data_IF_531318034702
#
_entry.id   IF_531318034702
#
_cell.length_a   1.000
_cell.length_b   1.000
_cell.length_c   1.000
_cell.angle_alpha   90.00
_cell.angle_beta   90.00
_cell.angle_gamma   90.00
#
_symmetry.space_group_name_H-M   'P 1'
#
loop_
_entity.id
_entity.type
_entity.pdbx_description
1 polymer ?
#
# COMPACT_ATOMS: atom_id res chain seq x y z
N UNK A 1 10.89 1.86 -9.33
CA UNK A 1 9.73 0.91 -9.90
C UNK A 1 10.97 -0.36 -10.55
N UNK A 2 10.54 -1.61 -10.91
CA UNK A 2 11.27 -2.60 -10.87
C UNK A 2 10.88 -2.89 -12.36
N UNK A 3 11.81 -3.53 -12.22
CA UNK A 3 12.52 -3.92 -13.76
C UNK A 3 11.30 -5.80 -13.68
N UNK A 4 10.53 -5.56 -15.46
CA UNK A 4 10.28 -6.59 -15.73
C UNK A 4 11.10 -8.18 -15.61
N UNK A 5 10.74 -9.06 -15.42
CA UNK A 5 11.58 -10.15 -15.64
C UNK A 5 10.63 -11.29 -16.03
N UNK A 6 10.73 -11.87 -17.24
CA UNK A 6 9.48 -12.96 -18.01
C UNK A 6 8.16 -12.73 -18.17
N UNK A 7 8.08 -11.53 -18.40
CA UNK A 7 6.68 -10.41 -18.47
C UNK A 7 6.69 -9.37 -19.47
N UNK A 8 5.79 -8.84 -19.54
CA UNK A 8 5.03 -7.22 -20.22
C UNK A 8 4.19 -6.94 -19.77
N UNK A 9 4.54 -5.60 -18.99
CA UNK A 9 2.81 -4.51 -18.44
C UNK A 9 2.30 -4.41 -19.88
N UNK A 10 1.16 -4.96 -19.51
CA UNK A 10 -0.33 -4.44 -20.31
C UNK A 10 -0.77 -3.05 -20.23
N UNK A 11 -1.44 -3.04 -21.78
CA UNK A 11 -1.32 -1.12 -21.67
C UNK A 11 -2.44 -1.16 -20.57
N UNK A 12 -3.23 -1.90 -20.48
CA UNK A 12 -4.14 -1.55 -19.49
C UNK A 12 -3.68 -0.55 -17.98
N UNK A 13 -2.92 -1.88 -17.60
CA UNK A 13 -2.05 -1.41 -16.46
C UNK A 13 -1.39 -0.09 -16.42
N UNK A 14 -0.65 0.07 -18.03
CA UNK A 14 0.26 1.03 -18.01
C UNK A 14 -0.95 2.30 -18.30
N UNK A 15 -1.61 2.43 -18.91
CA UNK A 15 -2.80 3.47 -18.13
C UNK A 15 -3.22 3.64 -17.11
N UNK A 16 -3.20 2.87 -16.34
CA UNK A 16 -3.80 3.12 -14.88
C UNK A 16 -2.82 3.53 -14.08
N UNK A 17 -1.41 3.79 -14.08
CA UNK A 17 0.15 3.65 -13.47
C UNK A 17 1.13 4.76 -14.30
N UNK A 18 0.48 4.78 -15.50
CA UNK A 18 2.18 5.67 -16.01
C UNK A 18 3.35 5.06 -16.45
N UNK A 19 3.36 3.85 -16.03
CA UNK A 19 4.79 2.98 -16.54
C UNK A 19 4.26 1.58 -17.66
N UNK A 20 5.43 1.90 -18.76
CA UNK A 20 5.35 1.39 -20.00
C UNK A 20 6.48 -0.14 -19.01
N UNK A 21 6.41 -1.06 -20.49
CA UNK A 21 7.34 -2.15 -20.43
C UNK A 21 9.18 -1.42 -20.69
N UNK A 22 8.93 -0.59 -21.72
CA UNK A 22 9.89 -0.15 -22.59
C UNK A 22 10.64 1.16 -20.75
N UNK A 23 9.72 1.49 -20.71
CA UNK A 23 10.15 2.72 -19.07
C UNK A 23 10.87 2.01 -17.75
N UNK A 24 10.11 0.83 -17.94
CA UNK A 24 10.95 -0.27 -16.58
C UNK A 24 11.89 -1.05 -16.78
N UNK A 25 12.30 -1.17 -18.26
CA UNK A 25 13.26 -2.48 -18.01
C UNK A 25 14.50 -1.00 -18.63
N UNK A 26 14.04 0.18 -19.16
CA UNK A 26 15.45 1.24 -19.29
C UNK A 26 15.61 1.60 -17.69
N UNK A 27 14.99 1.56 -16.98
CA UNK A 27 15.18 2.39 -15.65
C UNK A 27 14.76 1.88 -14.04
N UNK A 28 14.08 0.51 -14.53
CA UNK A 28 13.42 -0.59 -13.19
C UNK A 28 15.28 -0.89 -13.11
N UNK A 29 14.64 -1.15 -11.07
CA UNK A 29 16.21 -1.87 -10.74
C UNK A 29 15.38 -3.55 -10.69
N UNK A 30 16.12 -3.98 -9.88
CA UNK A 30 16.13 -5.46 -10.17
C UNK A 30 15.50 -6.14 -9.03
N UNK A 31 14.21 -6.89 -9.10
CA UNK A 31 13.35 -7.18 -7.33
C UNK A 31 14.04 -7.51 -6.92
N UNK A 32 14.79 -8.57 -6.71
CA UNK A 32 16.18 -9.29 -5.97
C UNK A 32 16.33 -8.08 -5.10
N UNK A 33 17.21 -7.16 -5.43
CA UNK A 33 17.82 -6.20 -5.01
C UNK A 33 16.88 -5.10 -3.77
N UNK A 34 15.47 -5.14 -4.65
CA UNK A 34 14.55 -3.85 -3.58
C UNK A 34 14.19 -4.94 -2.71
N UNK A 35 13.92 -6.26 -2.84
CA UNK A 35 13.22 -7.03 -1.85
C UNK A 35 14.27 -7.21 -0.45
N UNK A 36 15.58 -7.21 -1.01
CA UNK A 36 16.53 -7.32 0.05
C UNK A 36 16.55 -6.38 0.92
N UNK A 37 16.91 -4.72 0.57
CA UNK A 37 16.64 -3.48 0.82
C UNK A 37 15.34 -3.16 1.81
N UNK A 38 13.67 -4.02 1.20
CA UNK A 38 12.65 -3.76 1.99
C UNK A 38 12.53 -4.63 2.91
N UNK A 39 13.28 -5.76 2.89
CA UNK A 39 13.19 -6.95 4.17
C UNK A 39 14.11 -6.16 5.31
N UNK A 40 15.13 -5.62 4.80
CA UNK A 40 15.13 -4.71 5.58
C UNK A 40 14.89 -4.02 6.57
N UNK A 41 13.98 -2.99 5.93
CA UNK A 41 13.60 -1.95 6.22
C UNK A 41 12.29 -2.36 6.89
N UNK A 42 11.40 -3.87 6.71
CA UNK A 42 10.11 -4.16 7.30
C UNK A 42 11.09 -4.79 8.72
N UNK A 43 12.42 -5.52 8.52
CA UNK A 43 12.28 -5.93 10.36
C UNK A 43 12.63 -4.49 11.08
N UNK A 44 13.11 -3.08 10.40
CA UNK A 44 13.45 -2.75 11.42
C UNK A 44 11.67 -1.41 11.58
N UNK A 45 11.50 -1.77 11.28
CA UNK A 45 9.57 -1.26 11.54
C UNK A 45 8.86 -2.15 12.36
N UNK A 46 8.07 -1.12 13.43
CA UNK A 46 7.75 -2.10 14.18
C UNK A 46 6.16 -2.17 13.57
N UNK A 47 5.90 -1.28 12.70
CA UNK A 47 4.32 -1.79 12.64
C UNK A 47 4.43 -1.22 10.68
N UNK A 48 3.21 -2.15 10.36
CA UNK A 48 3.14 -1.77 8.65
C UNK A 48 1.85 -1.40 8.68
N UNK A 49 1.57 -0.36 7.42
CA UNK A 49 0.73 -0.01 7.57
C UNK A 49 0.10 -0.10 5.71
N UNK A 50 -1.19 0.01 5.26
CA UNK A 50 -1.27 -0.25 4.19
C UNK A 50 -2.95 0.49 3.87
N UNK A 51 -3.27 0.52 2.33
CA UNK A 51 -5.05 0.86 2.19
C UNK A 51 -5.16 -0.33 1.41
N UNK A 52 -6.26 -1.13 1.99
CA UNK A 52 -5.86 -2.48 1.18
C UNK A 52 -5.10 -3.64 1.50
N UNK A 53 -4.55 -3.73 2.88
CA UNK A 53 -3.10 -4.28 3.04
C UNK A 53 -3.05 -6.47 2.24
N UNK A 54 -4.33 -6.45 2.60
CA UNK A 54 -4.81 -7.85 1.84
C UNK A 54 -4.14 -8.09 0.53
N UNK A 55 -4.05 -7.27 -0.04
CA UNK A 55 -3.71 -7.10 -1.61
C UNK A 55 -2.07 -7.12 -1.79
N UNK A 56 -1.72 -6.08 -1.01
CA UNK A 56 -0.20 -5.83 -1.16
C UNK A 56 0.17 -7.03 -0.33
N UNK A 57 0.26 -7.54 0.88
CA UNK A 57 1.09 -8.79 1.33
C UNK A 57 0.53 -9.98 0.46
N UNK A 58 -0.19 -10.14 -0.52
CA UNK A 58 -0.38 -11.31 -1.27
C UNK A 58 1.05 -11.30 -2.39
N UNK A 59 0.79 -9.91 -2.66
CA UNK A 59 1.77 -9.64 -3.76
C UNK A 59 3.61 -9.73 -3.59
N UNK A 60 3.66 -8.86 -2.76
CA UNK A 60 4.93 -8.54 -1.89
C UNK A 60 5.74 -10.43 -1.20
N UNK A 61 4.53 -11.00 -0.09
CA UNK A 61 5.09 -12.02 0.07
C UNK A 61 4.91 -13.41 -0.99
N UNK A 62 4.22 -13.22 -1.76
CA UNK A 62 4.57 -14.05 -2.87
C UNK A 62 6.02 -13.74 -3.93
N UNK A 63 6.04 -12.39 -4.39
CA UNK A 63 7.46 -12.20 -4.47
C UNK A 63 8.93 -12.33 -3.69
N UNK A 64 8.66 -12.68 -1.69
CA UNK A 64 9.87 -13.25 -1.42
C UNK A 64 9.83 -14.73 -1.34
N UNK A 65 8.77 -15.16 -1.70
CA UNK A 65 8.51 -16.53 -1.25
C UNK A 65 9.94 -16.96 -2.66
N UNK A 66 9.15 -16.34 -4.22
CA UNK A 66 9.96 -16.93 -5.71
C UNK A 66 11.06 -15.92 -5.11
N UNK A 67 11.74 -15.21 -4.59
CA UNK A 67 13.26 -14.34 -4.75
C UNK A 67 13.85 -15.64 -3.93
N UNK A 68 13.55 -16.08 -2.31
CA UNK A 68 13.95 -16.94 -1.20
C UNK A 68 14.30 -15.74 -0.33
N UNK A 69 14.16 -14.50 -0.80
CA UNK A 69 14.79 -13.29 0.30
C UNK A 69 13.47 -14.08 1.41
N UNK A 70 14.35 -13.88 2.68
CA UNK A 70 13.49 -13.95 3.91
C UNK A 70 13.44 -12.63 4.19
N UNK A 71 11.58 -12.54 4.84
CA UNK A 71 11.13 -11.20 5.74
C UNK A 71 10.00 -11.89 6.47
N UNK A 72 10.06 -11.01 7.76
CA UNK A 72 9.54 -11.06 8.45
C UNK A 72 8.11 -9.93 8.82
N UNK A 73 7.61 -9.73 7.18
CA UNK A 73 6.31 -9.44 6.80
C UNK A 73 5.22 -9.58 7.62
N UNK A 74 5.10 -10.66 7.66
CA UNK A 74 4.16 -11.38 8.43
C UNK A 74 4.16 -11.15 9.86
N UNK A 75 4.99 -11.32 10.76
CA UNK A 75 5.11 -11.10 12.04
C UNK A 75 5.37 -9.76 12.44
N UNK A 76 5.36 -8.95 11.61
CA UNK A 76 4.94 -7.96 12.40
C UNK A 76 3.98 -6.88 12.41
N UNK A 77 2.99 -6.31 13.25
CA UNK A 77 1.70 -5.56 13.49
C UNK A 77 1.58 -4.59 12.12
N UNK A 78 -0.27 -5.00 11.27
CA UNK A 78 -0.21 -4.47 9.92
C UNK A 78 -1.29 -3.87 11.02
N UNK A 79 -1.46 -2.82 9.97
CA UNK A 79 -2.95 -1.82 9.72
C UNK A 79 -3.25 -1.97 7.99
N UNK A 80 -4.59 -2.48 8.25
CA UNK A 80 -5.32 -2.28 7.11
C UNK A 80 -6.13 -0.80 7.01
N UNK A 81 -5.91 0.45 6.99
CA UNK A 81 -6.49 1.14 6.64
C UNK A 81 -8.06 1.52 6.13
N UNK A 82 -8.25 0.62 5.20
CA UNK A 82 -9.37 0.48 4.25
C UNK A 82 -10.30 0.37 5.56
N UNK A 83 -9.93 -1.48 5.82
CA UNK A 83 -11.00 -2.00 6.92
C UNK A 83 -11.18 -1.27 8.20
N UNK A 84 -10.27 -1.17 8.89
CA UNK A 84 -10.34 -0.09 10.05
C UNK A 84 -11.39 1.02 9.95
N UNK A 85 -11.02 1.69 9.04
CA UNK A 85 -12.13 2.97 8.60
C UNK A 85 -13.54 2.87 8.18
N UNK A 86 -13.90 1.46 7.78
CA UNK A 86 -15.33 0.50 7.43
C UNK A 86 -16.45 1.82 7.71
N UNK A 87 -16.53 1.48 9.24
CA UNK A 87 -17.35 2.03 10.19
C UNK A 87 -17.17 3.57 10.42
N UNK A 88 -16.08 4.09 9.92
CA UNK A 88 -15.97 5.36 10.28
C UNK A 88 -17.13 6.12 9.18
N UNK A 89 -16.29 5.84 7.71
CA UNK A 89 -16.83 6.19 6.79
C UNK A 89 -17.94 6.19 6.44
N UNK A 90 -18.63 5.11 6.94
CA UNK A 90 -20.14 4.31 7.02
C UNK A 90 -20.78 4.71 5.56
N UNK A 91 -19.71 4.64 4.36
CA UNK A 91 -20.18 4.84 2.98
C UNK A 91 -21.32 3.68 2.57
N UNK A 92 -22.50 3.83 2.40
CA UNK A 92 -23.32 2.96 1.90
C UNK A 92 -23.02 1.76 0.69
N UNK A 93 -23.22 0.47 0.60
CA UNK A 93 -23.00 -0.58 -0.37
C UNK A 93 -23.95 -1.30 -0.13
N UNK A 94 -23.84 -2.55 -1.39
CA UNK A 94 -25.10 -3.32 -1.10
C UNK A 94 -25.61 -4.43 -0.01
N UNK A 95 -24.50 -4.59 0.90
CA UNK A 95 -24.85 -5.68 1.76
C UNK A 95 -23.97 -4.97 3.27
N UNK A 96 -24.45 -3.58 3.33
CA UNK A 96 -24.24 -2.51 4.19
C UNK A 96 -22.89 -1.55 4.09
N UNK A 97 -21.78 -1.09 4.87
CA UNK A 97 -20.89 -0.18 4.61
C UNK A 97 -19.69 -1.07 4.12
N UNK A 98 -20.22 -0.47 2.52
CA UNK A 98 -18.57 -0.86 1.79
C UNK A 98 -17.03 -0.43 2.14
N UNK A 99 -15.92 -0.67 1.95
CA UNK A 99 -14.46 -0.13 1.94
C UNK A 99 -14.46 0.86 1.86
N UNK A 100 -13.96 2.02 1.90
CA UNK A 100 -13.66 3.30 1.74
C UNK A 100 -12.55 3.12 0.77
N UNK A 101 -12.56 3.75 -0.51
CA UNK A 101 -11.53 4.16 -1.24
C UNK A 101 -10.48 4.78 -0.10
N UNK A 102 -9.27 5.29 -0.66
CA UNK A 102 -8.00 5.70 -0.02
C UNK A 102 -8.55 7.48 -0.11
N UNK A 103 -9.19 7.74 -1.59
CA UNK A 103 -9.38 9.34 -1.44
C UNK A 103 -10.88 9.44 -0.90
N UNK A 104 -11.63 8.75 -0.53
CA UNK A 104 -13.05 8.78 0.38
C UNK A 104 -12.42 8.71 1.91
N UNK A 105 -11.89 8.16 2.72
CA UNK A 105 -10.84 8.04 3.80
C UNK A 105 -10.45 9.57 4.13
N UNK A 106 -9.74 9.84 2.46
CA UNK A 106 -8.47 10.95 3.03
C UNK A 106 -9.46 12.42 3.08
N UNK A 107 -10.29 12.13 1.96
CA UNK A 107 -11.99 13.14 1.65
C UNK A 107 -12.56 13.18 3.77
N UNK A 108 -12.96 12.22 3.83
CA UNK A 108 -13.59 12.04 4.91
C UNK A 108 -12.97 12.97 6.16
N UNK A 109 -11.76 12.17 6.42
CA UNK A 109 -10.84 12.88 7.52
C UNK A 109 -10.31 14.53 7.11
N UNK A 110 -10.18 14.86 5.96
CA UNK A 110 -9.64 16.23 5.85
C UNK A 110 -10.43 17.29 5.03
N UNK A 111 -11.49 16.70 4.43
CA UNK A 111 -12.68 17.67 3.81
C UNK A 111 -12.16 18.26 2.60
N UNK A 112 -10.87 17.39 1.93
CA UNK A 112 -10.23 18.08 0.74
C UNK A 112 -9.42 17.12 -0.06
N UNK A 113 -9.66 17.13 -1.23
CA UNK A 113 -9.01 15.99 -2.28
C UNK A 113 -7.33 16.18 -2.31
N UNK A 114 -6.56 14.68 -2.60
CA UNK A 114 -5.40 14.85 -2.91
C UNK A 114 -5.59 14.74 -4.31
N UNK A 115 -4.63 15.18 -4.95
CA UNK A 115 -4.15 15.48 -6.71
C UNK A 115 -3.06 14.00 -6.85
N UNK A 116 -3.27 13.68 -8.00
CA UNK A 116 -2.45 12.63 -8.76
C UNK A 116 -2.71 11.21 -7.99
N UNK A 117 -3.69 10.84 -8.04
CA UNK A 117 -4.05 9.60 -6.98
C UNK A 117 -3.53 8.29 -8.17
N UNK A 118 -2.98 7.05 -7.88
CA UNK A 118 -2.22 6.21 -8.96
C UNK A 118 -0.58 6.37 -9.26
N UNK A 119 -0.16 7.35 -8.39
CA UNK A 119 1.12 7.03 -8.27
C UNK A 119 1.49 6.72 -6.97
N UNK A 120 2.30 5.74 -6.77
CA UNK A 120 2.60 5.06 -5.75
C UNK A 120 3.64 5.52 -4.35
N UNK A 121 3.93 6.53 -4.80
CA UNK A 121 4.25 7.31 -3.92
C UNK A 121 3.29 8.42 -3.16
N UNK A 122 2.29 9.27 -4.12
CA UNK A 122 1.32 9.90 -3.72
C UNK A 122 0.09 8.74 -2.64
N UNK A 123 0.05 7.85 -2.80
CA UNK A 123 -0.71 6.86 -2.45
C UNK A 123 -0.43 6.45 -0.91
N UNK A 124 1.05 6.43 -0.91
CA UNK A 124 2.06 6.02 -0.05
C UNK A 124 1.83 7.14 1.58
N UNK A 125 1.85 9.02 0.46
CA UNK A 125 2.10 9.54 1.51
C UNK A 125 0.44 10.09 2.19
N UNK A 126 -0.68 9.95 1.21
CA UNK A 126 -2.07 10.15 1.48
C UNK A 126 -2.39 8.65 2.84
N UNK A 127 -2.09 7.23 2.71
CA UNK A 127 -1.85 6.64 3.59
C UNK A 127 -1.52 7.10 4.88
N UNK A 128 -0.23 7.20 5.09
CA UNK A 128 0.70 8.00 5.92
C UNK A 128 -0.19 8.53 6.57
N UNK A 129 -0.72 9.93 5.61
CA UNK A 129 -2.01 10.82 6.65
C UNK A 129 -2.70 10.78 7.55
N UNK A 130 -3.52 9.75 6.88
CA UNK A 130 -4.79 9.26 6.67
C UNK A 130 -4.02 8.27 8.19
N UNK A 131 -3.79 7.33 8.33
CA UNK A 131 -3.41 6.57 9.40
C UNK A 131 -2.44 7.40 10.89
N UNK A 132 -2.28 8.64 10.64
CA UNK A 132 -1.64 9.25 11.33
C UNK A 132 -2.69 10.51 12.30
N UNK A 133 -3.59 10.75 11.31
CA UNK A 133 -4.76 11.43 11.62
C UNK A 133 -5.53 10.53 12.20
N UNK A 134 -5.91 9.32 11.74
CA UNK A 134 -6.55 8.31 13.06
C UNK A 134 -5.83 8.27 14.47
N UNK A 135 -5.06 8.15 14.53
CA UNK A 135 -4.25 8.43 15.69
C UNK A 135 -4.72 9.85 16.13
N UNK A 136 -4.87 10.75 15.72
CA UNK A 136 -4.63 12.02 15.97
C UNK A 136 -5.87 12.28 16.83
N UNK A 137 -7.12 11.42 16.56
CA UNK A 137 -8.53 11.81 17.05
C UNK A 137 -8.84 10.81 17.41
N UNK A 138 -8.08 10.03 17.85
CA UNK A 138 -8.01 8.86 18.73
C UNK A 138 -8.83 7.80 18.49
N UNK A 139 -9.45 7.26 17.08
CA UNK A 139 -10.00 6.11 16.64
C UNK A 139 -8.89 5.22 16.61
N UNK A 140 -7.50 5.69 16.32
CA UNK A 140 -6.39 4.23 16.35
C UNK A 140 -5.75 4.55 17.54
N UNK A 141 -5.48 3.03 18.64
CA UNK A 141 -4.25 3.03 19.37
C UNK A 141 -3.76 2.11 18.94
N UNK A 142 -1.71 3.07 18.97
CA UNK A 142 -0.71 2.73 18.92
C UNK A 142 -0.20 2.42 20.13
N UNK A 143 0.11 0.90 20.40
CA UNK A 143 0.83 0.57 21.66
C UNK A 143 2.18 0.41 21.36
N UNK A 144 3.09 1.92 21.76
CA UNK A 144 4.72 1.60 21.63
C UNK A 144 4.91 0.29 22.27
N UNK A 145 6.19 -0.61 21.96
CA UNK A 145 6.73 -1.32 22.42
C UNK A 145 8.28 -1.12 22.69
#
# INVERSE_FOLDING_TARGET
MIKPEGFTISADASKVHGITTEKALESGVHLETVLQEFSEVISKSEIIIAHNMDFDEKIVGAEFLRSGVKSVLFDKQRFCTMKITTELCQITGPYGYKWPKLSELYYHLFKKDFKDAHDAIVDVEACVKCFFELIRVGFIKVDKK
#
